data_IF_918279475337
#
_entry.id   IF_918279475337
#
_cell.length_a   1.000
_cell.length_b   1.000
_cell.length_c   1.000
_cell.angle_alpha   90.00
_cell.angle_beta   90.00
_cell.angle_gamma   90.00
#
_symmetry.space_group_name_H-M   'P 1'
#
loop_
_entity.id
_entity.type
_entity.pdbx_description
1 polymer ?
#
# COMPACT_ATOMS: atom_id res chain seq x y z
N UNK A 1 2.97 -6.38 15.25
CA UNK A 1 1.89 -5.84 14.20
C UNK A 1 0.81 -6.87 14.45
N UNK A 2 -0.29 -6.56 14.86
CA UNK A 2 -2.11 -7.92 15.04
C UNK A 2 -2.09 -8.66 14.15
N UNK A 3 -1.75 -9.62 14.38
CA UNK A 3 -2.43 -11.34 13.54
C UNK A 3 -3.64 -10.44 13.88
N UNK A 4 -4.44 -10.35 12.38
CA UNK A 4 -5.65 -10.09 12.35
C UNK A 4 -5.90 -11.32 12.39
N UNK A 5 -7.71 -11.00 12.98
CA UNK A 5 -8.36 -12.68 13.42
C UNK A 5 -8.99 -13.33 12.20
N UNK A 6 -8.64 -14.53 12.19
CA UNK A 6 -9.40 -14.89 10.70
C UNK A 6 -11.01 -14.93 11.19
N UNK A 7 -11.33 -14.37 10.29
CA UNK A 7 -13.00 -14.27 10.06
C UNK A 7 -13.55 -15.12 10.29
N UNK A 8 -14.68 -15.18 11.59
CA UNK A 8 -15.33 -16.19 11.78
C UNK A 8 -16.77 -16.12 10.64
N UNK A 9 -16.74 -17.41 9.70
CA UNK A 9 -17.54 -17.24 8.35
C UNK A 9 -18.60 -17.23 8.53
N UNK A 10 -18.90 -17.83 9.91
CA UNK A 10 -20.68 -17.76 10.35
C UNK A 10 -21.33 -16.65 10.76
N UNK A 11 -20.78 -15.91 10.40
CA UNK A 11 -21.21 -14.07 11.04
C UNK A 11 -21.59 -13.55 9.73
N UNK A 12 -21.30 -13.70 8.57
CA UNK A 12 -21.53 -12.99 7.46
C UNK A 12 -22.83 -13.34 7.15
N UNK A 13 -23.24 -12.21 6.20
CA UNK A 13 -24.98 -12.09 5.50
C UNK A 13 -25.22 -13.07 4.00
N UNK A 14 -24.36 -14.31 4.39
CA UNK A 14 -24.36 -15.04 2.71
C UNK A 14 -25.71 -15.06 2.21
N UNK A 15 -27.13 -14.96 3.01
CA UNK A 15 -28.27 -15.04 2.64
C UNK A 15 -28.56 -14.06 1.60
N UNK A 16 -28.22 -12.69 2.34
CA UNK A 16 -28.25 -11.15 1.67
C UNK A 16 -27.30 -11.45 -0.03
N UNK A 17 -26.72 -12.60 -0.28
CA UNK A 17 -26.24 -12.55 -1.27
C UNK A 17 -26.14 -13.55 -2.40
N UNK A 18 -27.07 -14.43 -2.14
CA UNK A 18 -27.14 -15.47 -2.88
C UNK A 18 -26.09 -16.59 -2.54
N UNK A 19 -25.79 -16.53 -1.35
CA UNK A 19 -24.31 -17.12 -0.65
C UNK A 19 -22.77 -16.84 -1.30
N UNK A 20 -23.39 -15.37 -2.03
CA UNK A 20 -22.05 -15.43 -2.58
C UNK A 20 -21.43 -13.54 -2.21
N UNK A 21 -20.52 -13.37 -1.27
CA UNK A 21 -20.67 -11.54 -0.89
C UNK A 21 -19.44 -11.28 -2.04
N UNK A 22 -19.75 -9.76 -2.61
CA UNK A 22 -18.67 -8.84 -2.69
C UNK A 22 -17.82 -8.79 -2.00
N UNK A 23 -16.10 -9.25 -2.67
CA UNK A 23 -15.33 -8.74 -1.69
C UNK A 23 -14.33 -7.53 -3.01
N UNK A 24 -14.14 -6.50 -2.76
CA UNK A 24 -13.64 -5.53 -3.25
C UNK A 24 -12.08 -5.74 -2.41
N UNK A 25 -11.04 -5.84 -3.48
CA UNK A 25 -9.78 -6.12 -3.61
C UNK A 25 -8.71 -4.73 -3.47
N UNK A 26 -7.88 -4.14 -2.34
CA UNK A 26 -7.01 -2.89 -2.55
C UNK A 26 -5.93 -3.70 -2.10
N UNK A 27 -5.00 -2.61 -2.95
CA UNK A 27 -3.61 -3.08 -2.83
C UNK A 27 -3.35 -2.14 -0.91
N UNK A 28 -2.95 -2.73 -0.53
CA UNK A 28 -2.29 -2.78 1.05
C UNK A 28 -1.91 -1.63 1.66
N UNK A 29 -1.06 -1.27 0.43
CA UNK A 29 0.22 -0.45 0.88
C UNK A 29 -0.56 0.87 0.21
N UNK A 30 -0.80 1.18 -1.27
CA UNK A 30 -1.07 2.35 -1.48
C UNK A 30 -2.68 2.66 -1.73
N UNK A 31 -3.57 1.79 -0.95
CA UNK A 31 -4.86 1.56 -1.52
C UNK A 31 -5.43 2.04 -2.40
N UNK A 32 -4.86 2.01 -3.62
CA UNK A 32 -5.51 1.41 -5.41
C UNK A 32 -6.49 0.13 -4.93
N UNK A 33 -7.61 0.68 -5.45
CA UNK A 33 -8.41 -0.50 -5.64
C UNK A 33 -7.93 -1.43 -6.63
N UNK A 34 -7.96 -2.21 -6.24
CA UNK A 34 -7.37 -3.36 -7.64
C UNK A 34 -8.69 -4.29 -7.80
N UNK A 35 -9.38 -4.52 -7.86
CA UNK A 35 -10.20 -5.45 -8.22
C UNK A 35 -11.95 -5.68 -7.66
N UNK A 36 -12.48 -6.00 -7.97
CA UNK A 36 -13.90 -6.70 -7.49
C UNK A 36 -13.90 -8.15 -7.69
N UNK A 37 -14.07 -9.33 -6.93
CA UNK A 37 -14.64 -10.46 -6.98
C UNK A 37 -15.37 -10.83 -6.27
N UNK A 38 -15.86 -12.19 -6.19
CA UNK A 38 -17.30 -12.49 -5.47
C UNK A 38 -16.36 -14.03 -4.73
N UNK A 39 -16.85 -14.05 -3.32
CA UNK A 39 -16.44 -15.00 -3.03
C UNK A 39 -17.50 -15.77 -1.83
N UNK A 40 -17.25 -17.17 -2.05
CA UNK A 40 -18.81 -18.01 -0.88
C UNK A 40 -17.50 -18.60 0.22
N UNK A 41 -18.10 -18.88 1.21
CA UNK A 41 -17.37 -19.05 2.34
C UNK A 41 -16.27 -20.12 2.31
N UNK A 42 -16.32 -21.20 1.51
CA UNK A 42 -15.24 -21.91 0.93
C UNK A 42 -14.09 -21.38 0.23
N UNK A 43 -14.02 -20.35 -0.45
CA UNK A 43 -13.40 -19.26 -1.03
C UNK A 43 -12.87 -18.38 -0.08
N UNK A 44 -13.24 -17.92 1.14
CA UNK A 44 -13.21 -17.40 2.44
C UNK A 44 -11.84 -17.80 2.93
N UNK A 45 -12.74 -18.80 3.02
CA UNK A 45 -11.74 -20.22 3.74
C UNK A 45 -10.31 -20.36 3.16
N UNK A 46 -10.15 -20.75 2.20
CA UNK A 46 -9.03 -21.01 0.93
C UNK A 46 -8.11 -19.96 1.32
N UNK A 47 -8.61 -18.73 1.15
CA UNK A 47 -8.29 -17.54 1.52
C UNK A 47 -7.40 -17.25 2.52
N UNK A 48 -8.11 -17.72 3.79
CA UNK A 48 -7.46 -17.34 4.97
C UNK A 48 -6.60 -18.46 5.38
N UNK A 49 -6.79 -19.78 4.79
CA UNK A 49 -5.87 -20.87 5.40
C UNK A 49 -4.44 -21.33 3.81
N UNK A 50 -5.13 -20.30 3.05
CA UNK A 50 -3.61 -20.07 1.71
C UNK A 50 -2.69 -18.85 1.83
N UNK A 51 -3.45 -17.89 2.26
CA UNK A 51 -2.80 -16.39 2.32
C UNK A 51 -2.69 -15.77 0.74
N UNK A 52 -3.53 -17.12 0.12
CA UNK A 52 -3.39 -16.12 -0.91
C UNK A 52 -5.00 -15.93 -1.93
N UNK A 53 -5.83 -14.82 -2.48
CA UNK A 53 -6.90 -14.69 -2.56
C UNK A 53 -7.47 -15.43 -3.81
N UNK A 54 -8.39 -15.97 -3.31
CA UNK A 54 -9.69 -16.99 -4.01
C UNK A 54 -10.98 -16.74 -4.04
N UNK A 55 -11.50 -16.67 -5.14
CA UNK A 55 -12.65 -16.21 -5.73
C UNK A 55 -13.44 -17.43 -6.01
N UNK A 56 -14.59 -17.18 -5.87
CA UNK A 56 -16.03 -18.25 -6.22
C UNK A 56 -16.01 -17.56 -7.63
N UNK A 57 -15.82 -18.79 -8.87
CA UNK A 57 -16.29 -18.10 -10.28
C UNK A 57 -17.88 -18.92 -10.75
N UNK A 58 -18.62 -17.90 -10.60
CA UNK A 58 -20.10 -17.91 -11.05
C UNK A 58 -20.09 -19.31 -12.58
N UNK A 59 -18.96 -18.48 -13.39
CA UNK A 59 -19.44 -18.62 -14.46
C UNK A 59 -18.98 -20.76 -14.84
N UNK A 60 -17.60 -20.87 -14.23
CA UNK A 60 -17.33 -22.21 -13.86
C UNK A 60 -17.56 -22.53 -12.75
N UNK A 61 -18.45 -22.63 -11.76
CA UNK A 61 -19.11 -23.19 -10.73
C UNK A 61 -17.90 -23.78 -9.61
N UNK A 62 -16.84 -22.59 -9.69
CA UNK A 62 -15.27 -23.50 -8.21
C UNK A 62 -14.69 -22.00 -7.90
N UNK A 63 -13.68 -22.79 -7.24
CA UNK A 63 -12.95 -21.90 -6.49
C UNK A 63 -11.75 -21.95 -7.84
N UNK A 64 -11.52 -19.96 -7.40
CA UNK A 64 -10.55 -19.97 -8.33
C UNK A 64 -9.28 -19.06 -7.89
N UNK A 65 -7.98 -19.59 -7.63
CA UNK A 65 -7.24 -18.44 -7.15
C UNK A 65 -6.76 -17.40 -7.98
N UNK A 66 -6.77 -15.99 -7.68
CA UNK A 66 -6.46 -15.02 -8.61
C UNK A 66 -5.02 -15.66 -8.81
N UNK A 67 -4.65 -15.62 -10.09
CA UNK A 67 -2.89 -16.02 -10.80
C UNK A 67 -2.62 -17.45 -10.66
N UNK A 68 -3.43 -18.29 -10.46
CA UNK A 68 -3.53 -19.67 -10.34
C UNK A 68 -2.97 -20.11 -12.15
N UNK A 69 -3.33 -19.10 -13.22
CA UNK A 69 -2.57 -19.68 -14.72
C UNK A 69 -1.75 -18.57 -14.89
N UNK A 70 -1.33 -17.33 -14.67
CA UNK A 70 -0.71 -16.16 -15.20
C UNK A 70 0.45 -15.99 -13.85
N UNK A 71 0.44 -16.81 -12.41
CA UNK A 71 1.51 -16.86 -11.33
C UNK A 71 1.25 -14.95 -10.90
N UNK A 72 0.23 -14.26 -11.39
CA UNK A 72 0.02 -12.72 -10.61
C UNK A 72 -1.11 -12.96 -9.80
N UNK A 73 -0.61 -13.83 -8.43
CA UNK A 73 -1.14 -13.96 -7.31
C UNK A 73 -1.28 -12.65 -6.44
N UNK A 74 -2.23 -12.33 -5.30
CA UNK A 74 -2.42 -11.59 -4.69
C UNK A 74 -2.24 -12.34 -3.06
N UNK A 75 -1.29 -11.78 -2.80
CA UNK A 75 -0.77 -12.67 -1.31
C UNK A 75 -1.63 -11.69 -0.01
N UNK A 76 -2.70 -12.47 0.65
CA UNK A 76 -3.21 -11.55 1.59
C UNK A 76 -2.68 -11.01 2.44
N UNK A 77 -3.27 -9.88 3.15
CA UNK A 77 -2.67 -9.04 4.07
C UNK A 77 -3.80 -8.53 5.30
N UNK A 78 -5.02 -8.56 4.89
CA UNK A 78 -6.00 -8.29 6.29
C UNK A 78 -7.13 -9.08 5.30
N UNK A 79 -8.13 -8.67 5.78
CA UNK A 79 -9.69 -8.53 5.91
C UNK A 79 -10.53 -8.21 6.96
N UNK A 80 -11.19 -7.32 5.78
CA UNK A 80 -12.22 -6.71 6.94
C UNK A 80 -13.53 -6.68 6.43
N UNK A 81 -14.22 -6.47 7.38
CA UNK A 81 -16.13 -7.12 7.08
C UNK A 81 -16.60 -5.47 7.41
N UNK A 82 -17.60 -5.38 6.09
CA UNK A 82 -18.43 -3.82 6.54
C UNK A 82 -19.59 -3.96 7.63
N UNK A 83 -20.07 -2.44 7.92
CA UNK A 83 -20.77 -2.58 9.21
C UNK A 83 -22.74 -3.81 9.14
N UNK A 84 -22.91 -4.08 7.93
CA UNK A 84 -23.95 -4.96 7.73
C UNK A 84 -23.63 -6.40 7.96
N UNK A 85 -22.27 -6.52 6.92
CA UNK A 85 -21.45 -8.39 6.62
C UNK A 85 -21.85 -8.98 6.08
N UNK A 86 -22.13 -8.14 4.64
CA UNK A 86 -22.76 -8.33 3.13
C UNK A 86 -20.81 -8.32 2.54
N UNK A 87 -20.10 -7.57 2.57
CA UNK A 87 -19.26 -6.72 1.67
C UNK A 87 -17.98 -7.33 2.72
N UNK A 88 -16.66 -7.88 1.67
CA UNK A 88 -15.41 -7.74 2.23
C UNK A 88 -14.64 -6.89 1.73
N UNK A 89 -13.77 -6.41 2.40
CA UNK A 89 -12.64 -5.36 2.14
C UNK A 89 -10.92 -6.28 2.69
N UNK A 90 -10.65 -6.95 1.02
CA UNK A 90 -9.76 -7.62 1.26
C UNK A 90 -8.55 -6.41 1.26
N UNK A 91 -7.44 -6.46 1.77
CA UNK A 91 -6.14 -5.71 1.45
C UNK A 91 -5.12 -6.81 0.85
N UNK A 92 -4.67 -6.93 0.17
CA UNK A 92 -3.78 -7.78 -0.64
C UNK A 92 -2.42 -7.08 -1.25
N UNK A 93 -1.34 -7.39 -1.22
CA UNK A 93 -0.14 -7.42 -2.10
C UNK A 93 -0.03 -7.94 -3.48
N UNK A 94 -0.28 -7.29 -4.21
CA UNK A 94 0.06 -7.92 -5.44
C UNK A 94 1.56 -8.29 -6.18
N UNK A 95 1.37 -9.86 -6.82
CA UNK A 95 3.10 -10.01 -7.37
C UNK A 95 2.74 -10.05 -8.95
N UNK A 96 2.84 -8.67 -9.00
CA UNK A 96 2.63 -8.52 -10.79
C UNK A 96 1.53 -7.76 -11.29
N UNK A 97 0.84 -7.84 -12.70
CA UNK A 97 -0.35 -6.89 -13.10
C UNK A 97 -1.46 -7.64 -12.09
N UNK A 98 -2.46 -7.07 -11.80
CA UNK A 98 -3.43 -7.28 -11.23
C UNK A 98 -4.60 -8.06 -12.34
N UNK A 99 -4.55 -7.13 -13.25
CA UNK A 99 -5.33 -6.83 -15.01
C UNK A 99 -4.65 -7.65 -15.71
N UNK A 100 -5.72 -8.66 -16.54
CA UNK A 100 -4.80 -9.18 -17.61
C UNK A 100 -4.85 -8.13 -18.71
N UNK A 101 -5.26 -7.26 -18.48
CA UNK A 101 -4.51 -6.20 -19.86
C UNK A 101 -2.87 -5.71 -19.29
N UNK A 102 -2.36 -6.15 -17.88
CA UNK A 102 -1.28 -5.88 -18.02
C UNK A 102 -1.29 -4.81 -17.11
N UNK A 103 -2.74 -3.80 -16.56
CA UNK A 103 -2.29 -2.52 -15.86
C UNK A 103 -2.47 -3.08 -13.98
N UNK A 104 -2.23 -2.30 -13.03
CA UNK A 104 -2.28 -2.36 -12.11
C UNK A 104 -3.57 -2.96 -11.42
N UNK A 105 -4.65 -2.17 -11.67
CA UNK A 105 -5.84 -2.18 -11.15
C UNK A 105 -7.20 -2.87 -12.79
N UNK A 106 -8.00 -3.34 -12.48
CA UNK A 106 -9.46 -3.76 -13.03
C UNK A 106 -10.17 -2.36 -13.62
N UNK A 107 -9.86 -0.73 -13.14
CA UNK A 107 -10.50 -0.01 -13.15
C UNK A 107 -9.94 1.05 -14.05
N UNK A 108 -9.14 0.93 -14.46
CA UNK A 108 -7.64 1.24 -15.53
C UNK A 108 -6.75 2.55 -14.63
N UNK A 109 -6.69 3.44 -15.38
CA UNK A 109 -5.02 4.52 -14.75
C UNK A 109 -6.47 5.38 -13.40
N UNK A 110 -5.66 6.44 -12.92
CA UNK A 110 -6.36 7.20 -11.85
C UNK A 110 -7.14 6.53 -10.40
N UNK A 111 -7.18 5.40 -10.69
CA UNK A 111 -7.85 4.56 -9.28
C UNK A 111 -7.33 4.87 -7.88
N UNK A 112 -6.06 5.25 -7.94
CA UNK A 112 -5.31 5.39 -6.86
C UNK A 112 -5.14 6.16 -6.33
N UNK A 113 -5.26 7.10 -4.73
CA UNK A 113 -5.56 7.94 -3.69
C UNK A 113 -3.89 8.47 -3.68
N UNK A 114 -4.48 10.18 -4.30
CA UNK A 114 -3.06 10.42 -4.18
C UNK A 114 -2.12 10.54 -3.45
N UNK A 115 -2.38 10.60 -2.37
CA UNK A 115 -0.78 9.81 -1.13
C UNK A 115 -0.68 8.83 -1.12
N UNK A 116 -1.32 7.67 -2.17
CA UNK A 116 -0.41 6.63 -2.23
C UNK A 116 0.78 6.47 -2.65
N UNK A 117 0.94 7.27 -3.98
CA UNK A 117 2.09 7.59 -4.52
C UNK A 117 3.65 7.83 -3.54
N UNK A 118 2.98 8.14 -1.86
CA UNK A 118 4.59 8.42 -1.04
C UNK A 118 4.89 7.23 -0.62
N UNK A 119 4.22 5.89 -0.55
CA UNK A 119 3.85 4.71 -0.27
C UNK A 119 4.74 4.17 -1.06
N UNK A 120 4.76 4.09 -2.46
CA UNK A 120 5.75 3.59 -3.59
C UNK A 120 7.06 4.08 -4.21
N UNK A 121 7.24 5.83 -3.66
CA UNK A 121 8.22 6.28 -3.49
C UNK A 121 9.15 5.37 -2.49
N UNK A 122 8.67 5.20 -1.15
CA UNK A 122 9.05 4.62 -0.36
C UNK A 122 9.50 3.51 -0.37
N UNK A 123 8.70 2.27 -1.25
CA UNK A 123 8.95 1.69 -1.46
C UNK A 123 10.48 1.24 -2.66
N UNK A 124 10.19 2.22 -3.75
CA UNK A 124 10.89 1.98 -4.62
C UNK A 124 12.66 2.57 -4.65
N UNK A 125 12.24 3.73 -2.98
CA UNK A 125 13.92 3.91 -2.49
C UNK A 125 14.69 2.37 -1.84
N UNK A 126 13.75 2.24 -1.30
CA UNK A 126 13.92 0.65 -0.25
C UNK A 126 14.47 0.23 -1.35
N UNK A 127 14.08 -0.48 -2.50
CA UNK A 127 14.47 -1.53 -3.54
C UNK A 127 16.17 -1.09 -4.35
N UNK A 128 16.27 0.51 -4.41
CA UNK A 128 17.43 1.45 -4.72
C UNK A 128 18.62 0.93 -4.02
N UNK A 129 17.86 1.09 -2.49
CA UNK A 129 18.93 0.70 -1.09
C UNK A 129 19.68 -0.79 -1.40
N UNK A 130 18.57 -1.69 -1.99
CA UNK A 130 19.31 -2.60 -1.87
C UNK A 130 20.03 -3.09 -3.32
N UNK A 131 19.85 -3.09 -4.24
CA UNK A 131 20.16 -3.30 -5.51
C UNK A 131 21.34 -2.57 -6.08
N UNK A 132 20.94 -1.39 -5.50
CA UNK A 132 22.20 -0.13 -5.96
C UNK A 132 22.41 0.07 -7.26
N UNK A 133 21.38 -0.04 -8.64
CA UNK A 133 21.20 0.52 -9.93
C UNK A 133 22.50 1.53 -10.50
N UNK A 134 23.07 0.93 -10.98
CA UNK A 134 24.03 2.26 -11.89
C UNK A 134 23.86 3.14 -12.48
N UNK A 135 24.15 4.53 -12.07
CA UNK A 135 23.53 5.66 -12.73
C UNK A 135 22.63 6.23 -11.87
N UNK A 136 21.60 5.60 -11.29
CA UNK A 136 20.57 6.41 -10.13
C UNK A 136 21.35 7.23 -9.09
N UNK A 137 20.05 8.77 -9.49
CA UNK A 137 20.63 9.40 -8.17
C UNK A 137 21.09 8.88 -6.50
N UNK A 138 19.40 8.20 -6.07
CA UNK A 138 19.57 7.76 -5.11
C UNK A 138 20.49 6.38 -4.64
N UNK A 139 21.23 5.98 -5.89
CA UNK A 139 22.62 5.09 -4.89
C UNK A 139 23.64 6.42 -5.13
N UNK A 140 23.69 7.20 -6.31
CA UNK A 140 24.60 8.36 -4.93
C UNK A 140 24.83 8.95 -4.25
N UNK A 141 23.62 9.12 -4.06
CA UNK A 141 23.24 9.39 -2.23
C UNK A 141 23.42 8.26 -1.44
N UNK A 142 23.26 6.98 -1.51
CA UNK A 142 23.22 5.78 -0.43
C UNK A 142 24.85 6.31 -0.21
N UNK A 143 26.21 5.74 -1.76
CA UNK A 143 27.62 5.83 -1.97
C UNK A 143 28.08 7.05 -1.27
N UNK A 144 27.06 7.95 -1.15
CA UNK A 144 28.34 9.29 -0.04
C UNK A 144 27.58 8.98 1.19
N UNK A 145 27.12 8.32 1.47
CA UNK A 145 26.61 7.82 2.77
C UNK A 145 25.75 9.01 3.70
N UNK A 146 25.40 8.80 5.18
CA UNK A 146 24.68 8.76 6.10
C UNK A 146 25.18 10.33 5.59
N UNK A 147 26.18 11.01 5.83
CA UNK A 147 26.62 12.46 6.14
C UNK A 147 26.04 13.50 5.22
N UNK A 148 26.35 12.83 3.96
CA UNK A 148 25.58 13.54 2.82
C UNK A 148 24.13 13.76 2.65
N UNK A 149 23.36 12.22 2.57
CA UNK A 149 22.09 12.49 3.26
C UNK A 149 21.75 13.06 3.79
N UNK A 150 22.00 13.26 5.11
CA UNK A 150 21.60 14.46 5.90
C UNK A 150 22.25 15.74 6.00
N UNK A 151 22.85 16.17 5.51
CA UNK A 151 23.84 17.52 4.59
C UNK A 151 22.32 17.80 3.84
N UNK A 152 21.81 17.05 2.62
CA UNK A 152 20.69 17.11 1.76
C UNK A 152 19.32 17.68 2.60
N UNK A 153 19.10 16.91 3.42
CA UNK A 153 17.96 17.19 4.35
C UNK A 153 17.80 18.34 4.87
N UNK A 154 19.00 18.42 5.35
CA UNK A 154 19.15 19.96 5.75
C UNK A 154 19.04 21.24 5.23
N UNK A 155 19.73 21.15 4.06
CA UNK A 155 19.19 21.93 2.78
C UNK A 155 18.18 22.64 2.79
N UNK A 156 17.40 21.46 1.80
CA UNK A 156 16.21 21.25 1.53
C UNK A 156 15.09 21.93 2.92
N UNK A 157 15.35 21.41 3.93
CA UNK A 157 14.82 22.31 5.24
C UNK A 157 14.38 23.60 5.50
N UNK A 158 15.87 23.81 5.18
CA UNK A 158 16.10 25.76 5.19
C UNK A 158 15.54 26.28 4.23
N UNK A 159 15.89 25.75 2.88
CA UNK A 159 15.14 26.19 1.45
C UNK A 159 13.66 25.98 1.68
N UNK A 160 12.93 25.10 1.85
CA UNK A 160 11.24 25.13 1.94
C UNK A 160 11.35 26.33 3.61
N UNK A 161 11.47 25.93 4.65
CA UNK A 161 11.02 27.25 5.44
C UNK A 161 11.22 28.61 4.85
N UNK A 162 12.82 29.29 3.81
CA UNK A 162 12.58 29.84 2.99
C UNK A 162 11.61 30.35 2.16
N UNK A 163 11.43 29.35 1.58
CA UNK A 163 10.34 29.62 0.47
C UNK A 163 9.33 30.02 0.97
N UNK A 164 8.58 29.28 2.25
CA UNK A 164 7.35 29.88 2.94
C UNK A 164 7.37 31.08 3.82
N UNK A 165 8.11 31.62 3.44
CA UNK A 165 7.95 32.87 3.97
C UNK A 165 8.47 34.27 3.22
N UNK A 166 8.82 33.55 1.61
CA UNK A 166 9.70 34.95 0.57
C UNK A 166 8.99 34.28 -0.67
N UNK A 167 9.02 33.07 -0.83
CA UNK A 167 8.21 32.67 -2.47
C UNK A 167 7.54 32.31 -2.37
N UNK A 168 6.94 31.98 -3.92
CA UNK A 168 5.27 31.42 -4.06
C UNK A 168 5.57 30.11 -3.88
N UNK A 169 4.12 29.87 -4.23
CA UNK A 169 3.80 28.12 -3.77
C UNK A 169 4.15 27.49 -4.54
N UNK A 170 4.94 27.58 -5.93
CA UNK A 170 5.25 26.78 -6.91
C UNK A 170 6.88 26.52 -6.44
N UNK A 171 7.30 27.30 -6.09
CA UNK A 171 8.92 26.93 -5.46
C UNK A 171 8.50 26.21 -3.79
N UNK A 172 7.80 26.80 -3.05
CA UNK A 172 7.28 25.94 -1.46
C UNK A 172 6.87 24.51 -2.18
N UNK A 173 6.26 24.44 -2.97
CA UNK A 173 5.80 22.89 -3.12
C UNK A 173 7.24 22.20 -3.53
N UNK A 174 7.71 22.27 -4.16
CA UNK A 174 9.20 21.97 -5.20
C UNK A 174 9.88 22.17 -4.05
N UNK A 175 10.61 22.73 -2.65
CA UNK A 175 11.23 22.45 -1.92
C UNK A 175 11.05 21.61 -0.80
N UNK A 176 9.44 21.07 -0.34
CA UNK A 176 9.02 20.43 0.37
C UNK A 176 9.14 18.89 -0.10
N UNK A 177 8.96 18.85 -1.71
CA UNK A 177 8.81 17.62 -2.30
C UNK A 177 10.21 16.92 -1.87
N UNK A 178 11.34 18.11 -2.22
CA UNK A 178 12.89 17.74 -2.44
C UNK A 178 13.09 17.45 -0.62
N UNK A 179 12.52 17.61 0.04
CA UNK A 179 12.77 17.54 1.42
C UNK A 179 11.86 15.99 1.84
N UNK A 180 10.88 15.76 1.64
CA UNK A 180 10.15 14.67 1.86
C UNK A 180 10.75 12.94 1.35
N UNK A 181 11.16 13.65 -0.07
CA UNK A 181 12.38 12.72 -0.70
C UNK A 181 13.53 12.21 0.13
N UNK A 182 14.41 13.54 0.12
CA UNK A 182 15.83 13.20 1.28
C UNK A 182 15.45 12.70 2.35
N UNK A 183 14.29 12.86 2.82
CA UNK A 183 13.93 12.57 4.22
C UNK A 183 13.26 11.51 4.30
N UNK A 184 12.89 10.75 3.09
CA UNK A 184 12.37 9.13 2.95
C UNK A 184 13.76 8.36 2.59
N UNK A 185 14.56 8.80 1.66
CA UNK A 185 15.99 8.40 2.08
C UNK A 185 16.82 8.35 2.94
N UNK A 186 16.88 9.33 3.61
CA UNK A 186 17.56 9.13 5.14
C UNK A 186 16.83 8.04 6.10
N UNK A 187 15.52 7.80 6.06
CA UNK A 187 14.92 7.01 6.65
C UNK A 187 15.79 5.63 6.31
N UNK A 188 15.51 5.18 4.91
CA UNK A 188 15.88 3.57 4.50
C UNK A 188 17.85 3.87 4.59
N UNK A 189 18.01 4.47 4.30
CA UNK A 189 19.78 4.46 4.65
C UNK A 189 19.68 3.69 6.48
N UNK A 190 18.62 3.68 7.40
CA UNK A 190 18.63 3.97 8.48
C UNK A 190 17.64 3.00 8.76
N UNK A 191 17.41 1.71 8.21
CA UNK A 191 16.11 1.16 8.22
C UNK A 191 14.89 1.03 8.66
N UNK A 192 14.75 2.71 8.17
CA UNK A 192 12.96 3.02 8.64
C UNK A 192 12.29 3.59 7.52
N UNK A 193 11.13 3.54 7.52
CA UNK A 193 10.40 4.24 6.54
C UNK A 193 9.64 5.02 7.29
N UNK A 194 8.78 5.33 5.44
CA UNK A 194 7.65 6.64 5.63
C UNK A 194 6.40 5.90 6.81
N UNK A 195 6.37 4.69 6.64
CA UNK A 195 5.03 3.82 7.20
C UNK A 195 5.75 4.01 9.30
N UNK A 196 6.97 4.00 9.31
CA UNK A 196 7.11 4.02 10.58
C UNK A 196 7.20 5.95 11.46
N UNK A 197 6.84 6.65 10.37
CA UNK A 197 6.71 8.32 10.69
C UNK A 197 5.51 8.35 10.62
N UNK A 198 4.57 7.76 9.65
CA UNK A 198 3.11 7.86 10.13
C UNK A 198 2.55 6.84 11.19
N UNK A 199 3.41 5.76 11.21
CA UNK A 199 2.75 5.45 13.20
C UNK A 199 2.88 6.00 13.95
N UNK A 200 4.08 6.40 13.64
CA UNK A 200 4.49 7.97 15.10
C UNK A 200 3.57 8.63 15.73
N UNK A 201 3.07 9.22 14.24
CA UNK A 201 2.74 10.66 14.17
C UNK A 201 1.26 10.53 14.53
N UNK A 202 0.40 9.41 14.30
CA UNK A 202 -0.73 8.69 14.60
C UNK A 202 -0.59 8.16 16.27
N UNK A 203 0.16 7.65 16.54
CA UNK A 203 0.21 7.40 17.81
C UNK A 203 0.66 8.79 18.81
N UNK A 204 0.89 9.89 18.46
CA UNK A 204 1.21 11.17 18.90
C UNK A 204 -0.19 11.65 18.88
N UNK A 205 -1.14 11.82 17.44
CA UNK A 205 -2.27 12.65 17.95
C UNK A 205 -3.37 11.62 19.10
N UNK A 206 -3.26 10.31 19.05
CA UNK A 206 -4.32 9.77 19.76
C UNK A 206 -3.87 9.63 21.20
N UNK A 207 -3.12 9.82 21.28
CA UNK A 207 -2.62 10.51 22.98
C UNK A 207 -2.77 12.13 23.15
N UNK A 208 -2.89 12.84 22.27
CA UNK A 208 -3.97 13.85 22.71
C UNK A 208 -4.84 14.24 22.49
N UNK A 209 -5.68 13.13 22.36
CA UNK A 209 -7.04 13.02 21.95
C UNK A 209 -8.06 12.29 23.69
N UNK A 210 -7.42 11.94 24.53
CA UNK A 210 -7.52 11.27 25.67
C UNK A 210 -7.61 12.31 26.84
N UNK A 211 -8.52 13.25 26.81
CA UNK A 211 -9.15 13.95 27.94
C UNK A 211 -10.99 13.82 27.48
#
# INVERSE_FOLDING_TARGET
>A
MATESIIDVSRLDWAKGDDLLPAIVQHWLSGEVLMLGYMNAEALAQTQASGQVTFYSRSKQRLWTKGESSGHVLALKSIRVDCDADTLLVQAEPHGPTCHLGTSSCFGEAVRPPLGFLAELDALVAQRHAERPTGSYTTKLFEGGMRRIAQKVGEEGVETALAAVAQDDAELLGEAADLVFHLTVALRARGLSLIDVVALLAKRHNVGRGD
#
